data_IF_387512789073
#
_entry.id   IF_387512789073
#
_cell.length_a   1.000
_cell.length_b   1.000
_cell.length_c   1.000
_cell.angle_alpha   90.00
_cell.angle_beta   90.00
_cell.angle_gamma   90.00
#
_symmetry.space_group_name_H-M   'P 1'
#
loop_
_entity.id
_entity.type
_entity.pdbx_description
1 polymer ?
#
# COMPACT_ATOMS: atom_id res chain seq x y z
N UNK A 1 19.74 -32.39 31.99
CA UNK A 1 19.47 -31.17 31.94
C UNK A 1 19.57 -30.00 32.38
N UNK A 2 19.22 -29.84 33.99
CA UNK A 2 19.45 -28.66 34.77
C UNK A 2 20.59 -28.08 34.27
N UNK A 3 21.88 -28.84 34.36
CA UNK A 3 23.15 -28.51 33.98
C UNK A 3 23.40 -27.50 32.81
N UNK A 4 22.96 -27.93 32.19
CA UNK A 4 23.24 -27.62 30.83
C UNK A 4 22.48 -26.15 30.37
N UNK A 5 21.19 -26.22 30.91
CA UNK A 5 20.48 -25.04 31.01
C UNK A 5 21.42 -23.66 32.06
N UNK A 6 21.81 -23.91 33.00
CA UNK A 6 22.92 -23.39 33.45
C UNK A 6 23.79 -22.62 33.10
N UNK A 7 24.66 -23.37 32.25
CA UNK A 7 25.76 -22.81 31.21
C UNK A 7 25.30 -22.02 30.12
N UNK A 8 24.33 -22.33 29.51
CA UNK A 8 23.58 -21.83 28.40
C UNK A 8 23.59 -20.48 29.07
N UNK A 9 22.21 -19.73 30.20
CA UNK A 9 22.38 -18.85 30.90
C UNK A 9 23.79 -17.73 30.82
N UNK A 10 24.19 -18.24 31.38
CA UNK A 10 25.59 -17.42 31.73
C UNK A 10 26.28 -17.34 30.64
N UNK A 11 26.39 -17.80 29.77
CA UNK A 11 26.88 -17.61 27.88
C UNK A 11 26.16 -16.44 27.75
N UNK A 12 25.06 -16.27 27.75
CA UNK A 12 24.20 -15.32 27.11
C UNK A 12 23.90 -14.38 27.87
N UNK A 13 24.06 -14.12 29.51
CA UNK A 13 24.46 -13.30 30.24
C UNK A 13 25.59 -12.39 30.17
N UNK A 14 26.86 -13.06 29.42
CA UNK A 14 28.59 -12.65 29.39
C UNK A 14 28.31 -12.28 28.36
N UNK A 15 27.40 -12.53 27.04
CA UNK A 15 27.70 -11.94 25.73
C UNK A 15 26.98 -10.47 26.11
N UNK A 16 25.61 -10.26 26.63
CA UNK A 16 24.61 -9.16 26.81
C UNK A 16 25.87 -8.20 27.63
N UNK A 17 26.64 -8.68 28.53
CA UNK A 17 27.18 -7.68 29.33
C UNK A 17 28.18 -6.81 28.81
N UNK A 18 30.03 -8.18 27.78
CA UNK A 18 30.35 -7.79 27.12
C UNK A 18 29.82 -7.00 25.87
N UNK A 19 28.47 -6.69 25.36
CA UNK A 19 28.01 -6.17 24.91
C UNK A 19 27.41 -4.67 24.90
N UNK A 20 27.33 -4.06 26.38
CA UNK A 20 26.69 -3.29 26.98
C UNK A 20 28.20 -2.40 27.35
N UNK A 21 29.27 -3.11 27.38
CA UNK A 21 30.44 -2.65 28.17
C UNK A 21 31.17 -2.14 26.92
N UNK A 22 31.11 -2.81 25.63
CA UNK A 22 31.25 -1.83 24.10
C UNK A 22 30.84 -0.89 24.22
N UNK A 23 29.53 -0.69 24.00
CA UNK A 23 28.82 0.79 24.28
C UNK A 23 29.09 1.80 25.23
N UNK A 24 28.83 1.46 26.11
CA UNK A 24 29.45 2.25 26.99
C UNK A 24 31.23 2.77 27.11
N UNK A 25 31.84 2.18 26.82
CA UNK A 25 33.37 2.32 26.46
C UNK A 25 33.40 2.99 25.11
N UNK A 26 32.49 3.10 23.87
CA UNK A 26 32.29 3.76 22.59
C UNK A 26 31.83 5.16 22.88
N UNK A 27 31.31 5.55 24.25
CA UNK A 27 30.66 6.55 24.11
C UNK A 27 31.49 7.42 24.94
N UNK A 28 32.76 7.56 25.59
CA UNK A 28 33.61 8.29 26.76
C UNK A 28 34.73 9.05 25.30
N UNK A 29 34.22 8.63 24.63
CA UNK A 29 35.28 8.71 23.29
C UNK A 29 34.94 10.50 22.34
N UNK A 30 34.01 11.31 22.80
CA UNK A 30 34.16 12.38 21.86
C UNK A 30 34.76 13.57 22.56
N UNK A 31 35.54 14.20 21.84
CA UNK A 31 36.49 15.88 22.47
C UNK A 31 34.93 16.75 22.31
N UNK A 32 35.15 17.44 22.83
CA UNK A 32 34.88 19.03 22.97
C UNK A 32 35.47 19.75 21.97
N UNK A 33 34.68 20.03 21.23
CA UNK A 33 35.11 21.81 20.63
C UNK A 33 34.59 21.81 19.24
N UNK A 34 33.93 22.08 18.68
CA UNK A 34 34.05 23.09 17.36
C UNK A 34 32.50 23.70 17.31
N UNK A 35 32.87 24.76 17.11
CA UNK A 35 32.06 25.93 16.84
C UNK A 35 30.39 25.83 15.46
N UNK A 36 29.47 26.10 16.38
CA UNK A 36 28.29 26.36 15.32
C UNK A 36 28.48 27.43 14.06
N UNK A 37 28.64 26.71 12.54
CA UNK A 37 28.37 27.02 11.44
C UNK A 37 27.20 26.93 10.71
N UNK A 38 26.38 27.00 10.83
CA UNK A 38 24.63 27.11 9.82
C UNK A 38 25.51 26.80 8.41
N UNK A 39 25.69 25.20 8.10
CA UNK A 39 25.78 24.88 7.16
C UNK A 39 24.17 24.32 6.51
N UNK A 40 23.73 25.15 5.44
CA UNK A 40 22.53 24.44 4.64
C UNK A 40 22.71 22.85 4.23
N UNK A 41 21.74 22.11 4.50
CA UNK A 41 21.62 20.96 4.07
C UNK A 41 21.85 20.88 2.84
N UNK A 42 22.85 20.61 2.19
CA UNK A 42 23.19 20.36 0.59
C UNK A 42 22.47 18.87 0.96
N UNK A 43 22.05 18.64 0.38
CA UNK A 43 21.13 16.80 -0.42
C UNK A 43 22.83 16.34 -0.81
N UNK A 44 23.23 15.59 0.41
CA UNK A 44 24.51 14.61 -0.51
C UNK A 44 23.56 14.20 -1.76
N UNK A 45 24.36 13.70 -2.84
CA UNK A 45 23.83 12.73 -3.47
C UNK A 45 23.81 11.26 -3.01
N UNK A 46 22.66 10.34 -2.90
CA UNK A 46 22.90 9.31 -2.62
C UNK A 46 24.29 8.20 -3.00
N UNK A 47 24.92 8.08 -1.33
CA UNK A 47 25.97 7.20 -1.77
C UNK A 47 25.71 5.76 -2.64
N UNK A 48 26.30 5.09 -3.81
CA UNK A 48 25.88 4.18 -4.27
C UNK A 48 26.29 3.03 -3.64
N UNK A 49 24.93 2.65 -3.48
CA UNK A 49 24.60 0.93 -2.80
C UNK A 49 25.66 -0.09 -3.21
N UNK A 50 26.17 -0.58 -2.11
CA UNK A 50 26.94 -1.42 -2.20
C UNK A 50 26.67 -2.92 -3.05
N UNK A 51 27.23 -3.55 -3.49
CA UNK A 51 26.56 -5.07 -4.19
C UNK A 51 26.49 -5.32 -3.02
N UNK A 52 26.38 -5.23 -1.89
CA UNK A 52 26.14 -6.13 -0.57
C UNK A 52 25.05 -5.76 -0.13
N UNK A 53 24.59 -4.73 -0.12
CA UNK A 53 23.22 -3.65 -0.16
C UNK A 53 22.26 -4.11 -0.58
N UNK A 54 22.62 -4.42 -2.59
CA UNK A 54 21.67 -4.48 -3.03
C UNK A 54 21.25 -5.95 -2.95
N UNK A 55 22.03 -7.31 -2.92
CA UNK A 55 21.80 -8.29 -2.56
C UNK A 55 20.95 -8.69 -1.33
N UNK A 56 21.10 -7.95 -0.58
CA UNK A 56 20.10 -8.17 0.57
C UNK A 56 19.16 -7.44 0.55
N UNK A 57 18.72 -6.57 0.06
CA UNK A 57 17.92 -5.65 0.05
C UNK A 57 16.50 -6.55 -1.06
N UNK A 58 17.33 -7.49 -1.97
CA UNK A 58 16.87 -8.25 -3.10
C UNK A 58 16.30 -9.57 -2.44
N UNK A 59 17.03 -9.79 -1.17
CA UNK A 59 16.59 -11.56 -0.70
C UNK A 59 15.37 -11.04 0.22
N UNK A 60 15.33 -9.89 0.79
CA UNK A 60 14.23 -9.38 1.87
C UNK A 60 13.08 -8.82 1.04
N UNK A 61 13.41 -8.25 0.02
CA UNK A 61 11.57 -8.53 -0.75
C UNK A 61 11.47 -9.18 -1.54
N UNK A 62 12.46 -10.19 -1.66
CA UNK A 62 11.32 -11.69 -2.62
C UNK A 62 10.79 -12.63 -1.13
N UNK A 63 11.85 -12.39 0.07
CA UNK A 63 10.87 -13.08 0.62
C UNK A 63 9.63 -12.40 1.59
N UNK A 64 10.02 -11.33 1.77
CA UNK A 64 8.48 -10.21 1.68
C UNK A 64 7.32 -10.92 0.39
N UNK A 65 7.66 -10.81 -0.55
CA UNK A 65 6.99 -11.12 -1.67
C UNK A 65 6.25 -12.64 -1.18
N UNK A 66 6.93 -13.54 -1.10
CA UNK A 66 6.34 -15.33 -1.34
C UNK A 66 5.59 -15.17 0.18
N UNK A 67 5.80 -14.35 1.43
CA UNK A 67 5.16 -14.28 2.89
C UNK A 67 4.20 -13.60 3.05
N UNK A 68 3.83 -12.56 2.43
CA UNK A 68 2.68 -11.96 2.42
C UNK A 68 1.54 -12.52 1.42
N UNK A 69 2.19 -13.12 0.29
CA UNK A 69 1.27 -13.84 -0.82
C UNK A 69 0.67 -15.17 -0.28
N UNK A 70 1.44 -15.52 1.00
CA UNK A 70 1.17 -16.97 1.49
C UNK A 70 1.53 -18.22 0.54
N UNK A 71 2.64 -17.94 -0.50
CA UNK A 71 3.38 -18.43 -1.37
C UNK A 71 4.30 -19.65 -0.70
N UNK A 72 5.07 -19.10 0.26
CA UNK A 72 6.14 -19.63 0.87
C UNK A 72 5.73 -20.66 1.43
N UNK A 73 4.26 -20.63 2.12
CA UNK A 73 3.29 -21.92 3.33
C UNK A 73 2.63 -22.30 2.47
N UNK A 74 2.57 -22.50 0.85
CA UNK A 74 1.64 -22.98 0.34
C UNK A 74 0.15 -23.11 0.93
N UNK A 75 0.04 -21.56 1.05
CA UNK A 75 -1.83 -21.72 1.65
C UNK A 75 -2.60 -21.96 0.91
N UNK A 76 -3.34 -22.34 1.24
CA UNK A 76 -4.88 -22.92 0.48
C UNK A 76 -5.71 -21.35 -0.02
N UNK A 77 -6.21 -21.83 -0.92
CA UNK A 77 -7.06 -20.71 -1.63
C UNK A 77 -8.51 -20.47 -0.71
N UNK A 78 -8.88 -19.44 -0.74
CA UNK A 78 -10.31 -19.21 -0.09
C UNK A 78 -11.38 -18.96 -2.18
N UNK A 79 -12.16 -19.86 -1.90
CA UNK A 79 -13.08 -19.80 -2.61
C UNK A 79 -14.15 -19.52 -2.49
N UNK A 80 -15.04 -18.28 -3.31
CA UNK A 80 -16.02 -17.50 -3.00
C UNK A 80 -17.14 -18.80 -3.18
N UNK A 81 -17.80 -19.06 -2.39
CA UNK A 81 -19.09 -19.76 -2.93
C UNK A 81 -20.40 -18.79 -3.21
N UNK A 82 -21.12 -18.87 -4.44
CA UNK A 82 -22.28 -18.10 -4.40
C UNK A 82 -23.53 -18.55 -3.63
N UNK A 83 -23.97 -17.56 -2.35
CA UNK A 83 -24.63 -17.37 -1.62
C UNK A 83 -24.42 -17.75 -0.13
N UNK A 84 -24.59 -17.32 1.01
CA UNK A 84 -23.64 -17.47 1.99
C UNK A 84 -22.55 -18.01 1.82
N UNK A 85 -21.17 -17.17 2.14
CA UNK A 85 -20.06 -17.17 1.99
C UNK A 85 -19.29 -18.48 2.83
N UNK A 86 -19.73 -19.40 2.32
CA UNK A 86 -18.72 -20.81 2.98
C UNK A 86 -17.72 -20.58 2.74
N UNK A 87 -16.47 -20.48 3.45
CA UNK A 87 -15.48 -20.51 3.03
C UNK A 87 -14.39 -21.31 2.99
N UNK A 88 -14.50 -21.94 1.60
CA UNK A 88 -14.33 -23.32 1.67
C UNK A 88 -12.54 -23.33 0.81
N UNK A 89 -11.57 -23.81 1.58
CA UNK A 89 -10.43 -24.04 1.81
C UNK A 89 -10.18 -24.94 0.38
N UNK A 90 -9.51 -24.36 -0.78
CA UNK A 90 -8.87 -25.57 -2.10
C UNK A 90 -7.40 -25.50 -2.01
N UNK A 91 -6.84 -26.54 -2.53
CA UNK A 91 -5.44 -26.63 -2.28
C UNK A 91 -4.47 -25.76 -3.66
N UNK A 92 -3.52 -24.55 -2.91
CA UNK A 92 -3.16 -23.68 -3.93
C UNK A 92 -2.90 -24.07 -5.25
N UNK A 93 -3.11 -23.23 -6.26
CA UNK A 93 -2.84 -22.80 -7.73
C UNK A 93 -1.26 -22.01 -7.77
N UNK A 94 -0.17 -22.69 -7.94
CA UNK A 94 0.95 -21.79 -8.00
C UNK A 94 0.69 -20.77 -9.07
N UNK A 95 0.40 -21.09 -10.35
CA UNK A 95 0.34 -19.69 -11.20
C UNK A 95 -0.81 -18.78 -11.20
N UNK A 96 -2.07 -19.09 -10.78
CA UNK A 96 -2.85 -18.26 -10.05
C UNK A 96 -2.45 -17.45 -8.72
N UNK A 97 -1.61 -18.33 -7.58
CA UNK A 97 -1.52 -17.45 -6.58
C UNK A 97 -0.23 -16.16 -6.87
N UNK A 98 0.49 -16.66 -8.15
CA UNK A 98 1.17 -15.96 -8.96
C UNK A 98 1.03 -14.56 -9.24
N UNK A 99 0.35 -14.38 -9.68
CA UNK A 99 -0.95 -13.66 -10.60
C UNK A 99 -2.11 -13.05 -9.92
N UNK A 100 -2.18 -13.28 -8.79
CA UNK A 100 -3.50 -12.99 -7.53
C UNK A 100 -4.85 -13.43 -8.14
N UNK A 101 -4.83 -14.49 -9.29
CA UNK A 101 -5.95 -15.04 -9.42
C UNK A 101 -6.74 -16.18 -8.69
N UNK A 102 -6.18 -16.23 -7.59
CA UNK A 102 -6.99 -16.76 -5.79
C UNK A 102 -6.39 -15.99 -4.72
N UNK A 103 -7.38 -16.55 -3.73
CA UNK A 103 -7.42 -15.46 -2.48
C UNK A 103 -6.43 -16.68 -1.48
N UNK A 104 -5.29 -16.44 -0.58
CA UNK A 104 -4.93 -17.02 -0.04
C UNK A 104 -5.67 -16.95 1.31
N UNK A 105 -5.54 -18.23 2.38
CA UNK A 105 -6.54 -18.27 3.57
C UNK A 105 -5.37 -17.94 4.70
N UNK A 106 -4.10 -18.16 4.53
CA UNK A 106 -3.08 -17.78 5.70
C UNK A 106 -2.05 -16.68 4.39
N UNK A 107 -2.33 -15.37 4.61
CA UNK A 107 -1.32 -14.42 3.93
C UNK A 107 -2.18 -12.61 4.15
N UNK A 108 -1.28 -11.73 3.76
CA UNK A 108 -1.75 -10.53 3.75
C UNK A 108 -2.40 -9.86 2.50
N UNK A 109 -1.94 -10.94 0.91
CA UNK A 109 -2.47 -10.01 -0.15
C UNK A 109 -2.46 -10.56 -0.90
N UNK A 110 -3.90 -10.18 -1.66
CA UNK A 110 -4.46 -11.35 -2.68
C UNK A 110 -3.88 -11.01 -4.12
N UNK A 111 -3.09 -9.98 -4.39
CA UNK A 111 -2.42 -9.61 -5.45
C UNK A 111 -1.61 -10.42 -6.13
N UNK A 112 -1.15 -11.04 -5.47
CA UNK A 112 0.30 -12.04 -6.33
C UNK A 112 1.51 -11.60 -5.95
N UNK A 113 2.70 -12.51 -6.68
CA UNK A 113 4.12 -12.17 -6.50
C UNK A 113 4.01 -11.12 -7.86
N UNK A 114 3.34 -10.65 -9.12
CA UNK A 114 3.40 -9.97 -9.97
C UNK A 114 3.11 -8.62 -9.60
N UNK A 115 1.79 -8.68 -8.95
CA UNK A 115 1.29 -7.31 -8.57
C UNK A 115 2.12 -6.66 -7.62
N UNK A 116 2.67 -7.40 -6.54
CA UNK A 116 3.37 -6.86 -5.86
C UNK A 116 5.42 -6.25 -6.60
N UNK A 117 5.62 -6.96 -8.04
CA UNK A 117 6.80 -6.43 -8.51
C UNK A 117 6.10 -5.50 -9.34
N UNK A 118 5.35 -5.54 -10.07
CA UNK A 118 4.77 -3.59 -10.60
C UNK A 118 4.94 -3.07 -9.47
N UNK A 119 4.43 -2.83 -7.67
CA UNK A 119 4.32 -2.06 -6.73
C UNK A 119 6.26 -1.68 -6.43
N UNK A 120 6.62 -2.80 -6.93
CA UNK A 120 8.35 -2.50 -6.50
C UNK A 120 8.93 -1.53 -7.60
N UNK A 121 8.40 -1.63 -8.83
CA UNK A 121 8.83 -1.64 -10.19
C UNK A 121 9.01 0.02 -10.41
N UNK A 122 7.63 0.20 -9.62
CA UNK A 122 6.97 1.88 -10.25
C UNK A 122 7.50 2.38 -8.81
N UNK A 123 7.60 1.98 -7.45
CA UNK A 123 8.45 2.34 -6.27
C UNK A 123 9.99 2.25 -6.91
N UNK A 124 10.62 2.05 -7.35
CA UNK A 124 12.06 2.06 -7.47
C UNK A 124 11.95 3.05 -8.55
N UNK A 125 11.16 3.37 -9.57
CA UNK A 125 11.16 4.38 -10.65
C UNK A 125 10.88 5.70 -10.06
N UNK A 126 10.39 5.83 -9.69
CA UNK A 126 9.86 7.59 -9.04
C UNK A 126 11.32 7.64 -7.76
N UNK A 127 11.49 6.40 -7.39
CA UNK A 127 12.77 7.28 -6.27
C UNK A 127 13.65 7.24 -7.31
N UNK A 128 14.27 6.46 -8.25
CA UNK A 128 15.37 7.14 -8.90
C UNK A 128 15.16 8.05 -9.94
N UNK A 129 13.42 8.28 -10.53
CA UNK A 129 13.40 9.74 -11.00
C UNK A 129 13.37 10.88 -10.63
N UNK A 130 13.56 11.01 -8.80
CA UNK A 130 13.25 11.60 -7.54
C UNK A 130 11.66 12.47 -7.57
N UNK A 131 10.84 11.68 -8.27
CA UNK A 131 9.12 11.93 -8.05
C UNK A 131 8.64 12.15 -6.86
N UNK A 132 8.34 13.32 -6.10
CA UNK A 132 7.95 13.62 -4.90
C UNK A 132 6.70 12.84 -4.25
N UNK A 133 6.40 12.32 -3.57
CA UNK A 133 5.08 12.63 -2.55
C UNK A 133 5.34 10.82 -2.44
N UNK A 134 4.33 10.13 -1.89
CA UNK A 134 4.10 9.03 -0.91
C UNK A 134 3.31 7.84 -1.61
N UNK A 135 3.44 6.86 -0.76
CA UNK A 135 2.15 5.75 -1.94
C UNK A 135 1.38 5.76 -1.05
N UNK A 136 -0.22 5.39 -1.44
CA UNK A 136 -1.49 5.17 -1.33
C UNK A 136 -1.93 4.53 -2.03
N UNK A 137 -2.87 3.70 -1.09
CA UNK A 137 -3.76 2.53 -1.56
C UNK A 137 -4.91 2.08 -1.00
N UNK A 138 -6.31 2.82 -2.08
CA UNK A 138 -7.59 2.54 -1.59
C UNK A 138 -7.84 1.69 -2.32
N UNK A 139 -8.65 0.60 -1.02
CA UNK A 139 -8.78 -1.09 -0.77
C UNK A 139 -7.57 -1.64 -0.31
N UNK A 140 -7.49 -2.00 0.32
CA UNK A 140 -6.55 -2.60 1.37
C UNK A 140 -6.71 -4.20 1.30
N UNK A 141 -7.88 -4.29 2.07
CA UNK A 141 -8.27 -5.85 2.58
C UNK A 141 -7.09 -5.86 3.88
N UNK A 142 -5.86 -7.08 3.79
CA UNK A 142 -5.19 -7.18 4.62
C UNK A 142 -4.01 -6.19 5.02
N UNK A 143 -3.94 -5.46 4.34
CA UNK A 143 -2.98 -4.41 3.98
C UNK A 143 -1.52 -4.69 3.76
N UNK A 144 -1.19 -6.41 2.89
CA UNK A 144 0.07 -6.68 2.78
C UNK A 144 0.64 -6.20 1.41
N UNK A 145 0.00 -5.40 0.83
CA UNK A 145 0.55 -4.66 -0.27
C UNK A 145 0.70 -3.58 -0.29
N UNK A 146 0.16 -2.52 0.71
CA UNK A 146 0.62 -1.28 1.39
C UNK A 146 1.95 -1.71 2.46
N UNK A 147 2.20 -2.47 3.06
CA UNK A 147 3.03 -3.28 3.96
C UNK A 147 4.16 -3.46 2.90
N UNK A 148 3.91 -4.00 1.89
CA UNK A 148 5.12 -4.41 0.84
C UNK A 148 5.68 -3.29 -0.08
N UNK A 149 5.01 -1.93 -0.06
CA UNK A 149 5.32 -0.62 -0.50
C UNK A 149 6.03 0.00 0.79
N UNK A 150 5.45 0.19 2.21
CA UNK A 150 6.32 0.30 2.51
C UNK A 150 7.81 -0.47 2.74
N UNK A 151 7.58 -1.39 3.09
CA UNK A 151 9.61 -2.17 3.20
C UNK A 151 10.12 -1.83 1.66
N UNK A 152 9.37 -1.79 0.55
CA UNK A 152 10.33 -1.24 -0.39
C UNK A 152 10.98 0.43 -0.01
N UNK A 153 9.96 0.94 0.11
CA UNK A 153 10.27 2.86 0.76
C UNK A 153 11.46 2.38 1.88
N UNK A 154 11.85 2.07 3.01
CA UNK A 154 11.99 1.54 3.96
C UNK A 154 13.77 1.09 3.18
N UNK A 155 13.45 0.15 2.38
CA UNK A 155 14.88 -0.77 1.70
C UNK A 155 15.79 0.39 0.48
N UNK A 156 15.02 1.46 0.07
CA UNK A 156 15.97 2.35 -0.32
C UNK A 156 16.31 3.81 0.43
N UNK A 157 15.96 3.81 2.11
CA UNK A 157 15.91 4.77 2.49
C UNK A 157 15.01 6.17 2.54
N UNK A 158 13.81 5.97 1.97
CA UNK A 158 12.83 6.66 1.57
C UNK A 158 11.82 6.54 2.79
N UNK A 159 12.48 6.56 3.62
CA UNK A 159 11.60 7.00 5.06
C UNK A 159 10.88 7.92 5.75
N UNK A 160 11.19 8.95 4.95
CA UNK A 160 10.05 10.47 4.49
C UNK A 160 9.38 10.40 3.87
N UNK A 161 8.92 8.75 2.98
CA UNK A 161 7.71 8.94 2.84
C UNK A 161 6.80 8.33 3.09
N UNK A 162 5.48 8.71 3.17
CA UNK A 162 4.17 8.29 4.28
C UNK A 162 3.50 7.18 3.30
N UNK A 163 3.06 6.07 3.90
CA UNK A 163 2.16 5.05 3.30
C UNK A 163 0.99 5.33 3.80
N UNK A 164 -0.14 5.85 3.10
CA UNK A 164 -1.69 5.81 3.28
C UNK A 164 -2.46 4.94 2.96
N UNK A 165 -3.39 4.47 4.12
CA UNK A 165 -3.64 2.92 3.98
C UNK A 165 -5.16 3.51 4.13
N UNK A 166 -5.83 3.62 2.89
CA UNK A 166 -7.29 3.80 2.62
C UNK A 166 -8.19 2.87 2.50
N UNK A 167 -9.04 2.31 3.44
CA UNK A 167 -10.15 1.47 3.72
C UNK A 167 -11.51 1.73 4.30
N UNK A 168 -12.01 1.16 4.25
CA UNK A 168 -13.42 1.14 5.06
C UNK A 168 -13.65 0.31 6.30
N UNK A 169 -12.35 -0.96 6.00
CA UNK A 169 -12.43 -1.39 6.93
C UNK A 169 -13.30 -2.67 7.85
N UNK A 170 -14.59 -2.30 6.67
CA UNK A 170 -15.98 -3.24 6.86
C UNK A 170 -16.56 -3.52 5.73
N UNK A 171 -15.15 -3.91 4.67
CA UNK A 171 -15.55 -4.47 3.56
C UNK A 171 -16.11 -3.43 2.51
N UNK A 172 -17.16 -3.63 1.46
CA UNK A 172 -17.48 -3.15 0.44
C UNK A 172 -18.67 -2.13 0.48
N UNK A 173 -19.22 -1.53 0.32
CA UNK A 173 -20.27 -0.61 0.62
C UNK A 173 -21.22 -1.23 -0.25
N UNK A 174 -22.87 -1.23 0.07
CA UNK A 174 -24.15 -1.47 -1.42
C UNK A 174 -24.03 -0.62 -2.12
N UNK A 175 -24.00 -1.14 -3.29
CA UNK A 175 -24.24 0.08 -4.64
C UNK A 175 -25.35 0.62 -4.55
N UNK A 176 -25.02 2.11 -5.06
CA UNK A 176 -26.00 3.08 -4.70
C UNK A 176 -26.98 3.72 -6.10
N UNK A 177 -25.79 3.38 -7.19
CA UNK A 177 -25.92 3.35 -8.34
C UNK A 177 -26.58 2.26 -9.47
N UNK A 178 -27.45 2.06 -10.23
CA UNK A 178 -27.88 1.24 -10.54
C UNK A 178 -27.32 0.19 -11.59
N UNK A 179 -26.11 1.06 -12.16
CA UNK A 179 -25.04 0.00 -12.62
C UNK A 179 -24.22 -0.50 -11.97
N UNK A 180 -24.09 -0.50 -11.01
CA UNK A 180 -23.27 -0.93 -9.82
C UNK A 180 -23.08 -2.56 -9.53
N UNK A 181 -22.44 -2.86 -8.97
CA UNK A 181 -22.71 -4.54 -8.92
C UNK A 181 -22.46 -4.11 -7.30
N UNK A 182 -24.10 -4.66 -6.77
CA UNK A 182 -24.50 -4.73 -5.23
C UNK A 182 -23.58 -6.44 -4.56
N UNK A 183 -23.46 -7.19 -5.59
CA UNK A 183 -22.22 -8.81 -5.26
C UNK A 183 -21.33 -8.79 -4.71
N UNK A 184 -20.87 -7.39 -4.14
CA UNK A 184 -19.12 -7.43 -3.55
C UNK A 184 -19.47 -6.92 -2.07
N UNK A 185 -20.50 -6.02 -1.65
CA UNK A 185 -20.78 -6.02 -0.57
C UNK A 185 -21.45 -7.20 0.23
N UNK A 186 -21.46 -8.16 0.27
CA UNK A 186 -21.99 -9.01 0.57
C UNK A 186 -20.76 -10.22 0.69
N UNK A 187 -19.93 -9.82 0.32
CA UNK A 187 -18.68 -10.64 0.40
C UNK A 187 -17.42 -10.37 1.91
N UNK A 188 -18.30 -11.13 2.63
CA UNK A 188 -17.49 -10.89 4.24
C UNK A 188 -15.89 -11.06 4.41
N UNK A 189 -15.44 -12.04 3.41
CA UNK A 189 -13.95 -12.18 3.22
C UNK A 189 -13.13 -10.80 3.13
N UNK A 190 -14.08 -9.75 2.40
CA UNK A 190 -13.15 -8.42 2.42
C UNK A 190 -13.36 -7.97 3.34
N UNK A 191 -14.50 -7.78 4.81
CA UNK A 191 -14.10 -7.00 5.65
C UNK A 191 -13.12 -7.46 6.55
N UNK A 192 -11.87 -6.63 6.91
CA UNK A 192 -10.93 -6.94 7.94
C UNK A 192 -10.88 -5.25 8.74
N UNK A 193 -10.57 -5.73 9.97
CA UNK A 193 -11.02 -4.62 10.75
C UNK A 193 -9.35 -3.99 10.71
N UNK A 194 -9.47 -2.56 10.97
CA UNK A 194 -8.51 -1.61 10.81
C UNK A 194 -7.32 -2.07 12.42
N UNK A 195 -7.54 -2.35 12.86
CA UNK A 195 -6.83 -2.99 14.53
C UNK A 195 -6.43 -4.22 13.93
N UNK A 196 -6.98 -4.99 13.20
CA UNK A 196 -6.02 -6.48 12.49
C UNK A 196 -4.69 -6.20 11.13
N UNK A 197 -5.53 -5.06 10.41
CA UNK A 197 -4.38 -4.75 9.13
C UNK A 197 -3.46 -3.93 10.03
N UNK A 198 -3.35 -3.32 11.03
CA UNK A 198 -2.32 -2.12 12.09
C UNK A 198 -1.62 -3.22 12.58
N UNK A 199 -2.35 -4.83 13.34
CA UNK A 199 -1.51 -5.74 13.62
C UNK A 199 -0.50 -6.36 12.53
N UNK A 200 -1.02 -6.20 11.27
CA UNK A 200 0.27 -7.33 10.81
C UNK A 200 1.18 -6.06 10.25
N UNK A 201 1.31 -4.76 10.08
CA UNK A 201 2.12 -3.67 9.90
C UNK A 201 3.22 -3.94 11.19
N UNK A 202 2.63 -4.13 12.43
CA UNK A 202 3.13 -4.38 13.73
C UNK A 202 4.20 -5.56 13.76
N UNK A 203 3.71 -6.35 13.13
CA UNK A 203 4.20 -8.03 12.88
C UNK A 203 5.31 -7.98 12.29
N UNK A 204 5.39 -7.29 10.96
CA UNK A 204 6.16 -7.54 10.42
C UNK A 204 7.29 -5.77 10.64
N UNK A 205 7.13 -5.35 11.71
CA UNK A 205 7.83 -4.10 11.85
C UNK A 205 8.23 -3.13 10.87
N UNK A 206 6.67 -2.82 10.28
CA UNK A 206 6.58 -2.05 9.32
C UNK A 206 5.67 -0.71 9.78
N UNK A 207 5.13 -1.18 11.27
CA UNK A 207 4.43 0.38 11.95
C UNK A 207 5.09 1.46 12.92
N UNK A 208 5.29 2.34 11.84
CA UNK A 208 5.88 3.73 12.16
C UNK A 208 4.96 4.90 11.87
N UNK A 209 5.75 5.89 12.44
CA UNK A 209 4.72 7.44 12.46
C UNK A 209 4.47 7.63 10.61
N UNK A 210 4.74 7.67 9.95
CA UNK A 210 4.83 7.41 8.26
C UNK A 210 3.58 6.56 7.75
N UNK A 211 3.22 5.99 8.52
CA UNK A 211 2.11 4.84 8.16
C UNK A 211 0.85 5.55 8.78
N UNK A 212 -0.30 5.64 7.71
CA UNK A 212 -1.59 6.26 7.84
C UNK A 212 -3.00 5.60 7.39
N UNK A 213 -4.26 5.55 8.86
CA UNK A 213 -4.74 4.30 8.28
C UNK A 213 -5.77 5.43 8.21
N UNK A 214 -6.69 5.61 6.75
CA UNK A 214 -7.47 6.31 6.77
C UNK A 214 -9.08 5.46 6.53
N UNK A 215 -9.89 5.62 7.51
CA UNK A 215 -11.09 4.69 7.98
C UNK A 215 -11.90 5.34 7.27
N UNK A 216 -12.99 4.44 6.59
CA UNK A 216 -14.88 4.77 5.90
C UNK A 216 -14.44 4.57 4.59
N UNK A 217 -15.80 4.33 4.23
CA UNK A 217 -16.38 4.20 2.52
C UNK A 217 -15.34 5.76 2.12
N UNK A 218 -14.79 5.56 0.79
CA UNK A 218 -14.20 6.45 -0.15
C UNK A 218 -14.72 7.83 -0.50
N UNK A 219 -16.57 7.89 -0.38
CA UNK A 219 -17.19 8.99 -0.40
C UNK A 219 -17.17 9.58 0.88
N UNK A 220 -16.98 9.45 2.14
CA UNK A 220 -16.96 10.01 2.93
C UNK A 220 -14.94 10.29 3.34
N UNK A 221 -14.44 9.20 3.29
CA UNK A 221 -13.02 9.46 3.59
C UNK A 221 -11.95 10.49 3.21
N UNK A 222 -12.40 9.90 1.87
CA UNK A 222 -11.39 10.16 0.66
C UNK A 222 -11.43 12.12 0.35
N UNK A 223 -12.84 12.54 0.50
CA UNK A 223 -13.22 14.16 0.67
C UNK A 223 -12.10 14.57 1.94
N UNK A 224 -12.32 14.14 3.16
CA UNK A 224 -11.41 14.97 4.13
C UNK A 224 -9.98 14.48 3.77
N UNK A 225 -9.57 13.59 3.49
CA UNK A 225 -8.25 12.75 3.42
C UNK A 225 -7.61 14.16 1.79
N UNK A 226 -8.52 14.50 0.79
CA UNK A 226 -7.90 15.63 -0.34
C UNK A 226 -7.87 16.95 0.84
N UNK A 227 -8.96 17.44 1.18
CA UNK A 227 -8.35 18.46 2.44
C UNK A 227 -7.04 18.50 2.80
N UNK A 228 -6.63 17.23 4.04
CA UNK A 228 -5.68 17.14 4.14
C UNK A 228 -4.32 17.28 3.48
N UNK A 229 -4.44 16.23 2.36
CA UNK A 229 -2.80 16.19 1.22
C UNK A 229 -2.99 18.15 1.00
N UNK A 230 -3.86 18.44 0.66
CA UNK A 230 -4.03 19.90 0.12
C UNK A 230 -3.46 20.80 1.48
N UNK A 231 -3.76 20.68 2.18
CA UNK A 231 -3.25 21.81 3.22
C UNK A 231 -1.67 21.85 3.34
N UNK A 232 -1.27 20.61 3.41
CA UNK A 232 0.18 19.81 3.98
C UNK A 232 1.50 19.81 2.70
N UNK A 233 0.31 20.36 1.43
CA UNK A 233 1.01 19.99 0.35
C UNK A 233 1.61 18.89 -0.01
N UNK A 234 1.11 17.76 0.25
CA UNK A 234 1.36 16.48 0.09
C UNK A 234 1.12 15.79 -1.14
N UNK A 235 2.09 15.34 -1.68
CA UNK A 235 2.24 14.32 -2.90
C UNK A 235 2.00 12.91 -2.80
N UNK A 236 1.39 12.37 -4.45
CA UNK A 236 1.01 11.03 -4.32
C UNK A 236 2.32 10.43 -5.09
N UNK A 237 3.70 9.66 -4.88
CA UNK A 237 4.10 9.34 -6.26
C UNK A 237 3.72 7.69 -6.58
N UNK A 238 2.96 7.32 -5.80
CA UNK A 238 2.18 5.77 -6.79
C UNK A 238 0.81 5.95 -6.21
N UNK A 239 -0.15 6.15 -6.83
CA UNK A 239 -1.10 5.61 -6.43
C UNK A 239 -1.73 4.26 -6.85
N UNK A 240 -2.59 3.41 -5.83
CA UNK A 240 -2.89 2.25 -6.03
C UNK A 240 -4.60 2.39 -5.75
N UNK A 241 -5.24 2.05 -6.81
CA UNK A 241 -6.65 2.17 -6.86
C UNK A 241 -7.28 0.63 -7.02
N UNK A 242 -7.78 0.37 -5.70
CA UNK A 242 -8.58 -1.11 -5.85
C UNK A 242 -10.17 -1.04 -4.84
N UNK A 243 -10.58 -0.80 -6.07
CA UNK A 243 -12.27 0.19 -5.81
C UNK A 243 -13.12 -0.81 -5.66
N UNK A 244 -12.95 -1.68 -6.84
CA UNK A 244 -13.81 -3.01 -7.57
C UNK A 244 -15.00 -2.57 -8.10
N UNK A 245 -15.84 -1.02 -7.62
CA UNK A 245 -17.06 -1.03 -8.04
C UNK A 245 -16.67 0.72 -8.90
N UNK A 246 -17.77 0.61 -9.90
CA UNK A 246 -17.78 1.89 -10.62
C UNK A 246 -17.94 3.31 -9.60
N UNK A 247 -18.36 3.36 -8.36
CA UNK A 247 -18.44 4.51 -7.71
C UNK A 247 -17.18 4.61 -6.80
N UNK A 248 -16.58 3.41 -6.60
CA UNK A 248 -15.15 3.89 -5.58
C UNK A 248 -13.95 3.93 -6.56
N UNK A 249 -14.50 3.78 -7.62
CA UNK A 249 -12.96 4.25 -8.40
C UNK A 249 -13.07 5.29 -9.03
N UNK A 250 -14.41 6.14 -8.88
CA UNK A 250 -14.54 7.90 -9.29
C UNK A 250 -14.27 8.16 -7.86
N UNK A 251 -14.79 8.03 -6.39
CA UNK A 251 -14.76 8.38 -5.71
C UNK A 251 -12.90 8.49 -5.25
N UNK A 252 -12.11 7.43 -5.44
CA UNK A 252 -10.54 7.45 -5.62
C UNK A 252 -10.08 8.54 -6.61
N UNK A 253 -10.56 8.71 -8.10
CA UNK A 253 -10.09 9.30 -8.92
C UNK A 253 -10.26 10.29 -8.55
N UNK A 254 -11.23 10.82 -8.19
CA UNK A 254 -11.60 12.73 -8.44
C UNK A 254 -11.04 13.38 -6.93
N UNK A 255 -10.81 12.39 -5.60
CA UNK A 255 -10.22 13.06 -4.73
C UNK A 255 -9.00 12.92 -4.54
N UNK A 256 -8.00 11.81 -5.36
CA UNK A 256 -6.84 11.77 -5.10
C UNK A 256 -5.48 12.27 -6.35
N UNK A 257 -6.35 12.10 -7.66
CA UNK A 257 -5.45 12.05 -9.06
C UNK A 257 -4.97 13.50 -8.88
N UNK A 258 -5.21 14.38 -8.44
CA UNK A 258 -4.44 15.99 -8.77
C UNK A 258 -2.97 16.14 -7.70
N UNK A 259 -3.18 15.07 -7.12
CA UNK A 259 -2.33 15.08 -5.95
C UNK A 259 -1.03 13.72 -6.34
N UNK A 260 -1.12 13.24 -7.66
CA UNK A 260 -0.12 12.34 -8.63
C UNK A 260 0.59 13.31 -9.57
N UNK A 261 1.89 13.63 -9.24
CA UNK A 261 2.61 14.29 -9.98
C UNK A 261 3.07 13.90 -11.19
N UNK A 262 3.34 14.97 -12.33
CA UNK A 262 3.95 14.19 -13.17
C UNK A 262 5.29 13.12 -12.94
N UNK A 263 5.24 12.61 -13.06
CA UNK A 263 6.47 10.92 -13.41
C UNK A 263 5.65 10.08 -12.25
N UNK A 264 4.29 10.33 -11.47
CA UNK A 264 4.31 9.56 -10.74
C UNK A 264 3.73 8.46 -11.77
N UNK A 265 2.65 7.49 -10.98
CA UNK A 265 1.85 6.47 -11.40
C UNK A 265 0.56 6.38 -10.68
N UNK A 266 -0.35 5.75 -11.26
CA UNK A 266 -1.96 5.57 -10.92
C UNK A 266 -1.85 3.80 -11.75
N UNK A 267 -1.78 3.10 -10.21
CA UNK A 267 -2.36 1.61 -10.73
C UNK A 267 -3.60 1.30 -10.14
N UNK A 268 -4.70 0.58 -11.35
CA UNK A 268 -5.70 0.54 -10.89
C UNK A 268 -5.89 -1.37 -11.30
N UNK A 269 -6.50 -1.69 -10.09
CA UNK A 269 -6.32 -3.16 -9.85
C UNK A 269 -7.38 -3.33 -10.51
N UNK A 270 -8.41 -3.15 -10.54
CA UNK A 270 -9.96 -3.93 -11.24
C UNK A 270 -10.15 -3.91 -12.41
N UNK A 271 -8.99 -3.45 -13.33
CA UNK A 271 -9.91 -3.25 -14.96
C UNK A 271 -9.96 -4.53 -15.42
N UNK A 272 -10.12 -5.34 -15.36
CA UNK A 272 -10.76 -6.99 -15.36
C UNK A 272 -12.12 -6.62 -15.28
N UNK A 273 -12.75 -5.92 -14.31
CA UNK A 273 -14.36 -5.76 -13.78
C UNK A 273 -14.47 -4.61 -14.28
N UNK A 274 -15.92 -5.14 -15.67
CA UNK A 274 -16.46 -4.11 -16.46
C UNK A 274 -16.24 -2.89 -15.75
N UNK A 275 -17.36 -2.89 -14.94
CA UNK A 275 -18.20 -1.45 -14.06
C UNK A 275 -16.74 -0.23 -13.62
N UNK A 276 -15.62 -1.11 -12.94
CA UNK A 276 -14.01 -0.55 -12.64
C UNK A 276 -13.70 0.26 -13.69
N UNK A 277 -13.39 -0.27 -14.90
CA UNK A 277 -13.19 -0.32 -15.81
C UNK A 277 -13.83 0.79 -16.16
N UNK A 278 -15.14 1.25 -16.89
CA UNK A 278 -16.12 2.06 -17.32
C UNK A 278 -15.53 3.13 -16.14
N UNK A 279 -15.63 3.14 -14.78
CA UNK A 279 -15.39 4.27 -14.41
C UNK A 279 -13.66 5.13 -15.05
N UNK A 280 -12.87 4.31 -14.66
CA UNK A 280 -11.41 5.13 -15.09
C UNK A 280 -11.29 5.36 -16.56
N UNK A 281 -12.55 4.26 -17.70
CA UNK A 281 -12.19 4.93 -18.98
C UNK A 281 -13.00 6.17 -18.57
N UNK A 282 -14.33 6.58 -18.54
CA UNK A 282 -14.71 8.23 -17.99
C UNK A 282 -14.23 9.36 -17.78
N UNK A 283 -13.13 8.73 -16.46
CA UNK A 283 -12.44 9.87 -15.63
C UNK A 283 -11.24 9.97 -16.49
N UNK A 284 -10.85 9.32 -17.34
CA UNK A 284 -10.38 9.45 -18.41
C UNK A 284 -10.36 10.51 -19.60
N UNK A 285 -11.11 10.08 -19.96
CA UNK A 285 -12.22 11.08 -21.44
C UNK A 285 -12.28 12.09 -20.89
N UNK A 286 -12.99 12.38 -19.15
CA UNK A 286 -13.84 13.51 -18.98
C UNK A 286 -12.55 14.57 -19.19
N UNK A 287 -11.45 13.96 -18.75
CA UNK A 287 -10.07 15.02 -18.39
C UNK A 287 -8.84 14.52 -19.25
N UNK A 288 -9.34 14.91 -21.11
CA UNK A 288 -8.72 14.27 -21.81
C UNK A 288 -7.01 13.25 -21.35
N UNK A 289 -6.80 12.68 -20.66
CA UNK A 289 -5.79 11.98 -20.10
C UNK A 289 -5.46 11.00 -20.96
N UNK A 290 -4.07 11.23 -21.89
CA UNK A 290 -3.53 10.75 -23.09
C UNK A 290 -2.36 9.73 -22.97
N UNK A 291 -2.19 9.61 -21.61
CA UNK A 291 -0.90 8.78 -20.91
C UNK A 291 -1.37 7.18 -21.21
N UNK A 292 0.13 6.33 -22.07
CA UNK A 292 -0.11 4.98 -22.43
C UNK A 292 -0.61 3.90 -20.81
N UNK A 293 -1.21 3.24 -21.16
CA UNK A 293 -1.74 2.04 -20.30
C UNK A 293 -0.70 1.06 -20.42
N UNK A 294 -0.57 0.81 -19.36
CA UNK A 294 0.27 -0.64 -19.34
C UNK A 294 -0.74 -2.08 -18.78
N UNK A 295 -0.84 -2.76 -19.66
CA UNK A 295 -1.18 -4.21 -18.94
C UNK A 295 -0.42 -5.00 -17.88
N UNK A 296 -0.62 -5.04 -17.13
CA UNK A 296 0.22 -6.33 -15.80
C UNK A 296 -0.76 -7.60 -15.33
N UNK A 297 -0.44 -8.91 -14.85
CA UNK A 297 -0.96 -9.53 -14.15
C UNK A 297 -2.40 -9.87 -15.18
N UNK A 298 -2.66 -9.36 -15.98
CA UNK A 298 -3.82 -9.52 -17.15
C UNK A 298 -5.47 -9.02 -16.46
N UNK A 299 -5.46 -8.54 -15.20
CA UNK A 299 -6.50 -8.27 -14.74
C UNK A 299 -6.20 -6.61 -14.30
N UNK A 300 -5.05 -5.96 -14.28
CA UNK A 300 -4.93 -4.51 -13.55
C UNK A 300 -4.47 -3.87 -14.70
N UNK A 301 -3.90 -2.42 -14.48
CA UNK A 301 -3.20 -2.18 -15.56
C UNK A 301 -2.68 -0.54 -14.59
N UNK A 302 -1.54 -0.19 -15.40
CA UNK A 302 -1.20 1.30 -14.70
C UNK A 302 -1.11 2.09 -15.72
N UNK A 303 -0.76 3.63 -15.09
CA UNK A 303 -0.03 4.71 -16.20
C UNK A 303 1.19 5.33 -15.30
N UNK A 304 1.63 6.07 -16.35
CA UNK A 304 2.84 7.42 -15.75
C UNK A 304 2.11 8.38 -15.94
N UNK A 305 1.58 9.44 -14.93
CA UNK A 305 1.23 10.77 -15.36
C UNK A 305 2.20 11.88 -15.70
N UNK A 306 1.75 11.87 -17.38
CA UNK A 306 2.29 12.97 -18.04
C UNK A 306 2.60 14.08 -18.18
N UNK A 307 1.57 14.80 -17.53
CA UNK A 307 1.21 15.81 -17.62
C UNK A 307 0.02 16.03 -16.22
N UNK A 308 0.22 17.58 -16.01
CA UNK A 308 -0.97 18.32 -14.64
C UNK A 308 -2.66 18.47 -15.33
N UNK A 309 -3.35 17.65 -14.84
CA UNK A 309 -4.37 17.82 -15.20
C UNK A 309 -5.91 18.66 -14.07
N UNK A 310 -6.28 19.62 -13.77
CA UNK A 310 -6.81 19.99 -13.07
C UNK A 310 -8.25 18.76 -13.41
N UNK A 311 -8.85 18.58 -12.10
CA UNK A 311 -9.92 17.79 -11.74
C UNK A 311 -10.96 18.43 -11.76
N UNK A 312 -11.82 17.85 -12.44
CA UNK A 312 -13.51 18.76 -12.68
C UNK A 312 -14.34 18.10 -11.71
N UNK A 313 -13.62 18.49 -10.40
CA UNK A 313 -14.23 18.20 -8.88
C UNK A 313 -15.48 18.42 -9.07
N UNK A 314 -16.05 19.59 -9.35
CA UNK A 314 -17.88 19.85 -9.49
C UNK A 314 -18.43 18.90 -9.74
N UNK A 315 -18.05 18.42 -11.04
CA UNK A 315 -18.56 16.89 -11.68
C UNK A 315 -18.98 16.05 -10.65
N UNK A 316 -18.03 16.12 -10.05
CA UNK A 316 -18.20 14.76 -8.70
C UNK A 316 -19.21 15.30 -7.70
N UNK A 317 -18.77 16.56 -7.91
CA UNK A 317 -19.79 17.04 -5.95
C UNK A 317 -21.53 17.10 -6.84
N UNK A 318 -21.69 16.82 -8.33
CA UNK A 318 -22.91 16.56 -8.69
C UNK A 318 -23.14 15.35 -8.99
N UNK A 319 -22.41 14.41 -8.96
CA UNK A 319 -22.59 12.64 -9.30
C UNK A 319 -22.47 12.19 -7.44
N UNK A 320 -21.75 13.21 -6.63
CA UNK A 320 -22.58 12.61 -5.15
C UNK A 320 -23.84 12.87 -5.13
N UNK A 321 -24.27 13.57 -5.49
CA UNK A 321 -25.68 14.15 -5.65
C UNK A 321 -26.58 13.50 -4.91
N UNK A 322 -26.51 13.01 -6.80
CA UNK A 322 -27.36 11.52 -7.19
C UNK A 322 -27.46 10.40 -6.53
N UNK A 323 -26.54 10.10 -5.55
CA UNK A 323 -26.24 8.98 -4.77
C UNK A 323 -27.00 8.81 -3.61
N UNK A 324 -27.33 7.59 -2.94
CA UNK A 324 -28.60 7.73 -1.78
C UNK A 324 -27.68 6.88 -0.93
N UNK A 325 -26.63 8.43 -0.42
CA UNK A 325 -25.53 7.80 0.81
C UNK A 325 -26.56 8.46 2.19
N UNK A 326 -26.03 7.59 3.06
CA UNK A 326 -26.38 7.63 4.49
C UNK A 326 -25.38 8.67 5.39
N UNK A 327 -25.95 9.82 5.04
CA UNK A 327 -25.48 11.16 6.13
C UNK A 327 -24.24 10.91 7.60
N UNK A 328 -25.09 9.90 8.31
CA UNK A 328 -24.52 9.21 9.43
C UNK A 328 -23.21 8.91 9.80
N UNK A 329 -23.02 8.52 8.49
CA UNK A 329 -21.67 7.89 7.90
C UNK A 329 -20.37 9.01 7.49
N UNK A 330 -20.71 10.30 7.36
CA UNK A 330 -20.37 11.11 7.59
C UNK A 330 -19.19 11.22 8.37
N UNK A 331 -17.69 11.97 8.31
CA UNK A 331 -16.54 11.56 9.23
C UNK A 331 -15.64 12.72 8.92
N UNK A 332 -15.97 13.62 9.14
CA UNK A 332 -14.90 14.66 8.98
C UNK A 332 -14.72 15.66 10.13
#
# INVERSE_FOLDING_TARGET
MRDQMGKLAVIVLAVLVAFVLFTITMREKRPDNLAVTKSMNVLQPAQADSQVQKSLRNIYLKTLKVTLTGYAFKSKAIKMGVGEVEIIEEAMNNDKRRRGGDWPSVGYTMIGIIGLDNIQELLENVIQDGVPGDFLEAGVWRGGASMFAKAVMNSYNQQNRHTWVCDSFEGLPPATQKNDLDFWSKIKALAVSKEIVRGHFEEFFLLDEMVHFIQGYFVYSLPCLRQTLKEKDNKIAVLRADGDMYESLMDILFNLYEFVPVGGYIIIDDWGIQVAKKAVQEFRAMHDIKSTIFPFRGISMYWRVESKIPVKYSWYEEFVKTRKLDASKKQC
#
